data_IF_628289938602
#
_entry.id   IF_628289938602
#
_cell.length_a   1.000
_cell.length_b   1.000
_cell.length_c   1.000
_cell.angle_alpha   90.00
_cell.angle_beta   90.00
_cell.angle_gamma   90.00
#
_symmetry.space_group_name_H-M   'P 1'
#
loop_
_entity.id
_entity.type
_entity.pdbx_description
1 polymer ?
#
# COMPACT_ATOMS: atom_id res chain seq x y z
N UNK A 1 -28.18 40.21 -33.14
CA UNK A 1 -26.91 40.26 -34.02
C UNK A 1 -26.34 38.96 -33.13
N UNK A 2 -25.87 38.30 -34.16
CA UNK A 2 -25.80 36.83 -34.51
C UNK A 2 -24.67 36.25 -33.61
N UNK A 3 -25.57 34.86 -32.99
CA UNK A 3 -25.05 34.18 -31.85
C UNK A 3 -23.77 33.29 -31.66
N UNK A 4 -23.10 33.51 -32.67
CA UNK A 4 -21.68 32.74 -33.44
C UNK A 4 -20.33 33.26 -33.02
N UNK A 5 -20.21 34.53 -32.77
CA UNK A 5 -19.18 35.30 -32.47
C UNK A 5 -18.35 35.38 -31.67
N UNK A 6 -18.85 34.86 -30.83
CA UNK A 6 -18.56 35.04 -29.24
C UNK A 6 -18.15 33.78 -28.22
N UNK A 7 -17.87 32.94 -29.10
CA UNK A 7 -17.40 31.39 -28.66
C UNK A 7 -15.98 31.09 -28.45
N UNK A 8 -15.45 32.74 -29.06
CA UNK A 8 -14.15 32.60 -29.42
C UNK A 8 -12.94 33.40 -27.53
N UNK A 9 -13.57 33.46 -26.64
CA UNK A 9 -12.86 34.19 -25.32
C UNK A 9 -12.95 33.37 -23.86
N UNK A 10 -13.42 32.11 -24.20
CA UNK A 10 -13.51 31.49 -22.91
C UNK A 10 -11.95 29.99 -23.72
N UNK A 11 -11.61 29.86 -22.54
CA UNK A 11 -10.46 28.55 -22.51
C UNK A 11 -11.47 26.86 -23.09
N UNK A 12 -11.38 26.29 -23.89
CA UNK A 12 -11.91 25.00 -24.12
C UNK A 12 -11.74 23.95 -22.57
N UNK A 13 -11.03 24.40 -21.75
CA UNK A 13 -10.77 23.61 -20.93
C UNK A 13 -12.09 24.70 -19.74
N UNK A 14 -12.22 25.56 -20.20
CA UNK A 14 -13.05 25.92 -18.82
C UNK A 14 -15.08 26.02 -18.90
N UNK A 15 -15.28 25.30 -20.71
CA UNK A 15 -16.26 25.13 -20.92
C UNK A 15 -16.39 23.58 -20.48
N UNK A 16 -15.39 22.82 -20.30
CA UNK A 16 -15.40 21.46 -20.14
C UNK A 16 -15.78 21.33 -18.79
N UNK A 17 -14.69 22.00 -17.99
CA UNK A 17 -15.08 22.41 -16.24
C UNK A 17 -16.67 22.46 -15.80
N UNK A 18 -17.16 23.95 -16.36
CA UNK A 18 -18.59 24.02 -16.25
C UNK A 18 -19.46 22.99 -16.63
N UNK A 19 -18.97 22.31 -17.54
CA UNK A 19 -20.00 21.68 -18.37
C UNK A 19 -20.13 19.90 -17.44
N UNK A 20 -18.88 20.30 -17.02
CA UNK A 20 -18.67 18.86 -15.68
C UNK A 20 -19.73 19.40 -14.51
N UNK A 21 -19.63 20.14 -14.11
CA UNK A 21 -20.27 20.09 -12.93
C UNK A 21 -22.20 20.08 -13.37
N UNK A 22 -22.51 21.08 -14.49
CA UNK A 22 -23.33 20.91 -14.69
C UNK A 22 -24.19 19.87 -14.86
N UNK A 23 -23.44 18.37 -15.48
CA UNK A 23 -23.99 17.22 -15.75
C UNK A 23 -23.87 16.81 -13.77
N UNK A 24 -24.07 16.81 -12.66
CA UNK A 24 -23.63 16.38 -12.24
C UNK A 24 -24.56 17.44 -11.00
N UNK A 25 -25.02 18.54 -11.45
CA UNK A 25 -26.16 19.85 -10.80
C UNK A 25 -27.17 19.40 -12.16
N UNK A 26 -28.21 18.51 -11.88
CA UNK A 26 -29.17 18.35 -12.80
C UNK A 26 -30.14 19.28 -12.55
N UNK A 27 -30.30 19.87 -13.86
CA UNK A 27 -31.10 21.44 -14.75
C UNK A 27 -30.39 23.04 -13.92
N UNK A 28 -29.91 23.62 -14.92
CA UNK A 28 -30.82 24.92 -15.35
C UNK A 28 -29.69 25.29 -16.26
N UNK A 29 -29.97 25.35 -17.71
CA UNK A 29 -29.29 26.34 -18.69
C UNK A 29 -29.65 27.44 -18.53
N UNK A 30 -30.87 28.34 -18.02
CA UNK A 30 -31.19 29.27 -18.34
C UNK A 30 -30.28 30.03 -16.64
N UNK A 31 -29.94 29.71 -15.84
CA UNK A 31 -29.03 30.44 -14.98
C UNK A 31 -27.88 30.60 -15.34
N UNK A 32 -27.07 29.56 -16.06
CA UNK A 32 -25.79 29.96 -16.83
C UNK A 32 -25.69 31.05 -17.54
N UNK A 33 -27.02 31.68 -18.15
CA UNK A 33 -27.07 32.51 -19.36
C UNK A 33 -27.06 33.76 -18.65
N UNK A 34 -28.02 33.85 -17.54
CA UNK A 34 -28.69 34.71 -16.67
C UNK A 34 -27.00 35.23 -15.95
N UNK A 35 -26.06 34.16 -15.36
CA UNK A 35 -25.06 34.64 -14.53
C UNK A 35 -24.05 35.11 -15.65
N UNK A 36 -24.25 34.67 -16.33
CA UNK A 36 -22.94 35.39 -17.67
C UNK A 36 -23.13 36.69 -18.41
N UNK A 37 -24.49 37.52 -17.76
CA UNK A 37 -25.12 38.87 -18.68
C UNK A 37 -24.40 39.73 -17.25
N UNK A 38 -24.47 39.28 -16.14
CA UNK A 38 -24.86 39.88 -14.75
C UNK A 38 -23.28 40.14 -14.33
N UNK A 39 -22.22 38.98 -14.69
CA UNK A 39 -21.06 39.08 -14.57
C UNK A 39 -20.33 40.36 -15.65
N UNK A 40 -20.96 40.12 -17.32
CA UNK A 40 -19.99 41.12 -17.73
C UNK A 40 -20.78 42.61 -17.50
N UNK A 41 -21.58 42.81 -16.96
CA UNK A 41 -22.31 44.47 -17.18
C UNK A 41 -21.51 45.05 -16.18
N UNK A 42 -20.95 44.36 -14.85
CA UNK A 42 -20.66 44.71 -13.28
C UNK A 42 -19.22 44.86 -13.20
N UNK A 43 -18.75 43.59 -14.62
CA UNK A 43 -16.69 43.72 -14.71
C UNK A 43 -16.02 43.39 -13.78
N UNK A 44 -17.04 41.82 -13.25
CA UNK A 44 -16.78 40.90 -11.92
C UNK A 44 -15.53 40.15 -12.69
N UNK A 45 -14.88 39.86 -11.37
CA UNK A 45 -13.57 38.70 -11.72
C UNK A 45 -13.99 37.04 -11.64
N UNK A 46 -13.41 36.57 -12.04
CA UNK A 46 -13.76 34.58 -12.59
C UNK A 46 -14.11 34.42 -10.92
N UNK A 47 -13.24 34.97 -9.17
CA UNK A 47 -13.60 34.39 -8.08
C UNK A 47 -15.05 34.96 -7.42
N UNK A 48 -15.49 36.60 -8.25
CA UNK A 48 -16.62 37.22 -8.13
C UNK A 48 -17.97 36.83 -8.63
N UNK A 49 -17.83 35.81 -9.63
CA UNK A 49 -18.97 35.70 -10.39
C UNK A 49 -18.86 33.96 -10.17
N UNK A 50 -18.40 33.31 -9.79
CA UNK A 50 -18.23 32.24 -8.90
C UNK A 50 -18.99 31.93 -7.83
N UNK A 51 -18.39 33.20 -6.84
CA UNK A 51 -19.29 33.70 -5.63
C UNK A 51 -20.75 34.30 -5.70
N UNK A 52 -21.28 34.40 -6.70
CA UNK A 52 -22.22 35.34 -7.16
C UNK A 52 -23.51 33.84 -7.57
N UNK A 53 -22.61 32.52 -8.36
CA UNK A 53 -23.67 31.69 -8.85
C UNK A 53 -23.04 30.77 -7.60
N UNK A 54 -22.90 30.59 -6.93
CA UNK A 54 -22.69 29.65 -5.56
C UNK A 54 -23.97 30.86 -4.62
N UNK A 55 -24.27 31.44 -4.50
CA UNK A 55 -24.80 32.45 -3.77
C UNK A 55 -26.40 32.47 -4.39
N UNK A 56 -26.50 32.52 -5.10
CA UNK A 56 -27.89 31.77 -6.34
C UNK A 56 -28.02 30.50 -6.24
N UNK A 57 -27.09 29.88 -6.18
CA UNK A 57 -27.62 28.24 -6.06
C UNK A 57 -28.04 28.02 -4.65
N UNK A 58 -27.35 28.98 -3.59
CA UNK A 58 -27.81 28.48 -2.07
C UNK A 58 -28.98 28.90 -1.64
N UNK A 59 -29.64 30.15 -3.01
CA UNK A 59 -30.78 30.31 -2.11
C UNK A 59 -32.03 29.62 -2.97
N UNK A 60 -31.55 29.10 -4.30
CA UNK A 60 -32.70 27.95 -4.64
C UNK A 60 -32.91 26.74 -4.14
N UNK A 61 -32.01 26.19 -3.35
CA UNK A 61 -31.42 25.34 -2.72
C UNK A 61 -32.39 25.20 -0.90
N UNK A 62 -32.07 26.28 -0.68
CA UNK A 62 -33.11 26.64 0.61
C UNK A 62 -34.66 27.22 0.25
N UNK A 63 -34.93 27.14 -0.85
CA UNK A 63 -36.68 27.48 -1.15
C UNK A 63 -37.19 26.20 -1.78
N UNK A 64 -36.41 25.34 -2.54
CA UNK A 64 -37.08 24.02 -3.25
C UNK A 64 -36.10 23.00 -3.08
N UNK A 65 -35.77 22.42 -2.01
CA UNK A 65 -35.07 21.39 -2.18
C UNK A 65 -36.19 19.86 -2.45
N UNK A 66 -35.63 18.64 -3.25
CA UNK A 66 -36.11 18.01 -2.99
C UNK A 66 -34.90 16.82 -2.31
N UNK A 67 -35.17 16.44 -1.15
CA UNK A 67 -34.26 15.53 -0.34
C UNK A 67 -33.30 14.49 -1.33
N UNK A 68 -32.06 15.78 -1.54
CA UNK A 68 -31.23 15.04 -2.47
C UNK A 68 -29.78 15.52 -2.61
N UNK A 69 -29.93 17.37 -2.48
CA UNK A 69 -28.33 17.97 -3.12
C UNK A 69 -27.26 17.90 -2.48
N UNK A 70 -26.27 16.99 -2.44
CA UNK A 70 -25.36 16.83 -2.63
C UNK A 70 -24.25 17.51 -2.73
N UNK A 71 -24.33 19.17 -2.70
CA UNK A 71 -23.79 19.84 -2.55
C UNK A 71 -24.05 21.35 -1.79
N UNK A 72 -23.49 21.97 -0.78
CA UNK A 72 -23.34 22.69 0.07
C UNK A 72 -22.24 23.68 -0.05
N UNK A 73 -22.44 24.78 -0.02
CA UNK A 73 -22.02 26.05 -0.04
C UNK A 73 -22.21 26.51 1.70
N UNK A 74 -20.91 26.64 2.11
CA UNK A 74 -20.65 27.07 3.51
C UNK A 74 -18.97 27.90 3.74
N UNK A 75 -19.25 29.08 4.64
CA UNK A 75 -17.91 30.04 4.74
C UNK A 75 -17.16 30.13 3.39
N UNK A 76 -17.09 30.21 2.45
CA UNK A 76 -16.40 30.24 1.16
C UNK A 76 -15.88 29.46 0.50
N UNK A 77 -16.53 28.17 0.89
CA UNK A 77 -16.31 26.61 0.15
C UNK A 77 -16.93 25.90 -0.07
N UNK A 78 -17.22 25.41 -1.03
CA UNK A 78 -17.80 24.21 -1.52
C UNK A 78 -17.84 22.83 -1.49
N UNK A 79 -19.13 22.16 -0.60
CA UNK A 79 -18.79 21.12 -0.06
C UNK A 79 -19.63 19.92 -1.02
N UNK A 80 -19.50 19.14 -1.52
CA UNK A 80 -19.86 17.94 -2.85
C UNK A 80 -20.24 16.61 -1.75
N UNK A 81 -21.39 16.45 -1.19
CA UNK A 81 -21.78 15.44 -0.58
C UNK A 81 -20.91 15.41 0.73
N UNK A 82 -20.51 14.37 0.62
CA UNK A 82 -19.05 13.88 1.80
C UNK A 82 -17.71 13.94 1.38
N UNK A 83 -17.78 14.96 0.33
CA UNK A 83 -16.64 15.32 0.12
C UNK A 83 -15.95 16.28 1.22
N UNK A 84 -14.41 16.37 1.13
CA UNK A 84 -13.63 17.70 1.59
C UNK A 84 -14.44 18.87 1.43
N UNK A 85 -14.37 20.29 2.05
CA UNK A 85 -14.48 21.55 1.67
C UNK A 85 -13.33 22.06 0.95
N UNK A 86 -13.79 22.28 -0.50
CA UNK A 86 -12.61 23.31 -1.83
C UNK A 86 -13.09 24.42 -1.27
N UNK A 87 -11.93 25.30 -0.88
CA UNK A 87 -11.78 26.37 -1.46
C UNK A 87 -12.87 26.97 -3.13
N UNK A 88 -13.34 28.40 -2.84
CA UNK A 88 -13.99 29.09 -3.96
C UNK A 88 -13.27 29.48 -4.74
N UNK A 89 -11.46 30.16 -4.64
CA UNK A 89 -10.96 30.40 -4.54
C UNK A 89 -10.00 29.40 -5.85
N UNK A 90 -9.77 28.08 -5.17
CA UNK A 90 -9.25 27.01 -5.58
C UNK A 90 -9.63 26.18 -6.73
N UNK A 91 -11.38 26.83 -7.00
CA UNK A 91 -11.67 26.14 -8.47
C UNK A 91 -11.04 26.18 -9.19
N UNK A 92 -10.42 27.86 -10.14
CA UNK A 92 -10.17 27.87 -11.16
C UNK A 92 -8.91 27.76 -11.59
N UNK A 93 -8.30 26.73 -10.69
CA UNK A 93 -6.94 25.53 -10.37
C UNK A 93 -7.12 24.20 -10.48
N UNK A 94 -8.40 23.88 -10.51
CA UNK A 94 -8.89 22.54 -10.75
C UNK A 94 -9.01 22.27 -12.03
N UNK A 95 -8.35 20.88 -12.81
CA UNK A 95 -9.05 20.67 -14.08
C UNK A 95 -10.50 20.06 -14.36
N UNK A 96 -10.89 19.97 -15.46
CA UNK A 96 -12.35 18.85 -15.26
C UNK A 96 -12.19 17.45 -14.91
N UNK A 97 -11.28 16.81 -14.97
CA UNK A 97 -10.75 15.64 -14.56
C UNK A 97 -11.44 15.54 -13.06
N UNK A 98 -10.50 16.59 -12.33
CA UNK A 98 -10.22 16.56 -10.69
C UNK A 98 -11.64 16.86 -10.37
N UNK A 99 -11.69 17.84 -11.35
CA UNK A 99 -13.45 18.40 -10.37
C UNK A 99 -14.28 17.19 -10.80
N UNK A 100 -14.25 16.00 -11.78
CA UNK A 100 -15.38 15.20 -11.46
C UNK A 100 -14.89 13.89 -10.82
N UNK A 101 -13.67 14.01 -10.31
CA UNK A 101 -12.70 13.01 -9.46
C UNK A 101 -13.49 13.53 -7.90
N UNK A 102 -13.61 14.28 -7.63
CA UNK A 102 -14.09 15.18 -6.24
C UNK A 102 -15.66 14.47 -6.02
N UNK A 103 -16.31 15.06 -7.44
CA UNK A 103 -17.75 14.73 -7.17
C UNK A 103 -18.31 13.56 -7.47
N UNK A 104 -17.38 12.34 -8.21
CA UNK A 104 -17.95 11.02 -8.08
C UNK A 104 -17.06 10.60 -7.23
N UNK A 105 -15.96 10.37 -6.51
CA UNK A 105 -15.15 9.67 -5.62
C UNK A 105 -15.20 9.82 -4.58
N UNK A 106 -14.91 11.54 -4.28
CA UNK A 106 -14.71 12.08 -3.08
C UNK A 106 -16.11 12.15 -2.33
N UNK A 107 -16.85 12.48 -2.97
CA UNK A 107 -18.60 12.56 -2.72
C UNK A 107 -18.93 11.29 -1.95
N UNK A 108 -18.75 10.32 -2.11
CA UNK A 108 -18.87 8.65 -1.63
C UNK A 108 -18.14 8.68 -0.27
N UNK A 109 -17.78 8.96 0.03
CA UNK A 109 -16.51 8.66 1.11
C UNK A 109 -17.10 9.07 2.18
N UNK A 110 -16.77 8.25 3.26
CA UNK A 110 -17.26 8.08 5.10
C UNK A 110 -17.09 9.57 5.49
N UNK A 111 -17.92 10.31 6.80
CA UNK A 111 -17.68 10.89 7.05
C UNK A 111 -16.09 11.03 7.71
N UNK A 112 -15.56 10.22 8.33
CA UNK A 112 -14.16 9.81 8.91
C UNK A 112 -12.84 9.93 8.20
N UNK A 113 -13.32 9.15 7.19
CA UNK A 113 -12.68 9.86 5.76
C UNK A 113 -12.31 10.75 5.40
N UNK A 114 -13.71 11.27 5.39
CA UNK A 114 -13.84 12.93 4.92
C UNK A 114 -12.55 13.72 5.55
N UNK A 115 -12.55 14.22 6.69
CA UNK A 115 -11.61 14.35 7.79
C UNK A 115 -10.30 14.22 6.88
N UNK A 116 -9.58 13.28 6.88
CA UNK A 116 -8.15 12.93 6.28
C UNK A 116 -8.41 13.54 4.81
N UNK A 117 -9.00 13.23 3.80
CA UNK A 117 -9.43 13.95 2.53
C UNK A 117 -9.25 15.47 2.52
N UNK A 118 -9.66 15.89 3.45
CA UNK A 118 -9.82 17.30 3.51
C UNK A 118 -7.72 18.25 3.70
N UNK A 119 -7.10 17.44 4.66
CA UNK A 119 -5.73 17.43 4.51
C UNK A 119 -4.81 16.69 3.57
N UNK A 120 -5.79 16.05 2.38
CA UNK A 120 -4.60 15.57 1.18
C UNK A 120 -5.28 16.13 -0.18
N UNK A 121 -6.24 16.79 0.16
CA UNK A 121 -6.66 18.09 -1.56
C UNK A 121 -5.48 18.90 -2.15
N UNK A 122 -4.62 19.21 -0.98
CA UNK A 122 -3.51 20.11 -1.42
C UNK A 122 -2.28 18.93 -2.43
N UNK A 123 -2.29 17.69 -1.79
CA UNK A 123 -1.10 17.16 -2.50
C UNK A 123 -2.22 16.19 -3.79
N UNK A 124 -2.94 16.67 -3.66
CA UNK A 124 -4.21 16.29 -5.00
C UNK A 124 -3.79 17.22 -6.27
N UNK A 125 -4.08 18.64 -5.55
CA UNK A 125 -3.29 19.57 -6.46
C UNK A 125 -2.14 19.96 -6.76
N UNK A 126 -1.22 19.76 -6.08
CA UNK A 126 0.32 19.29 -6.38
C UNK A 126 0.54 18.22 -7.83
N UNK A 127 0.07 17.16 -7.67
CA UNK A 127 0.12 15.92 -8.21
C UNK A 127 -0.72 16.05 -9.42
N UNK A 128 -2.17 17.06 -9.71
CA UNK A 128 -2.87 17.73 -10.77
C UNK A 128 -1.81 18.37 -11.48
N UNK A 129 -1.13 19.73 -10.78
CA UNK A 129 -0.39 20.15 -11.86
C UNK A 129 1.26 19.69 -12.41
N UNK A 130 1.59 17.78 -12.40
CA UNK A 130 2.30 17.02 -12.46
C UNK A 130 1.88 16.47 -13.79
N UNK A 131 0.37 16.14 -13.80
CA UNK A 131 0.04 15.85 -14.88
C UNK A 131 -0.63 13.96 -14.55
N UNK A 132 -1.05 14.43 -13.36
CA UNK A 132 -2.19 13.38 -12.48
C UNK A 132 -3.39 13.80 -12.96
N UNK A 133 -4.51 13.20 -13.50
CA UNK A 133 -5.48 13.14 -13.81
C UNK A 133 -5.93 13.54 -15.58
N UNK A 134 -4.57 14.42 -16.11
CA UNK A 134 -4.68 14.64 -17.57
C UNK A 134 -3.56 13.38 -18.20
N UNK A 135 -1.90 13.22 -17.68
CA UNK A 135 -1.93 11.46 -18.20
C UNK A 135 -1.75 10.53 -18.28
N UNK A 136 -2.56 10.57 -16.49
CA UNK A 136 -2.73 9.12 -16.00
C UNK A 136 -4.33 9.45 -15.49
N UNK A 137 -5.22 8.51 -15.58
CA UNK A 137 -6.05 8.42 -15.10
C UNK A 137 -6.64 8.14 -13.55
N UNK A 138 -7.24 8.67 -12.75
CA UNK A 138 -7.67 7.77 -11.32
C UNK A 138 -9.04 7.67 -11.53
N UNK A 139 -8.91 6.20 -11.53
CA UNK A 139 -10.08 5.33 -11.88
C UNK A 139 -10.90 4.95 -10.93
N UNK A 140 -10.29 5.32 -8.72
CA UNK A 140 -10.85 4.74 -7.66
C UNK A 140 -10.25 5.38 -6.76
N UNK A 141 -11.08 5.32 -5.52
CA UNK A 141 -10.41 5.67 -4.15
C UNK A 141 -11.04 4.65 -2.95
N UNK A 142 -10.42 4.73 -2.22
CA UNK A 142 -10.64 3.46 -1.30
C UNK A 142 -10.49 4.18 0.26
N UNK A 143 -12.07 4.10 0.51
CA UNK A 143 -12.63 4.52 1.96
C UNK A 143 -11.49 3.58 3.37
N UNK A 144 -10.40 3.77 3.38
CA UNK A 144 -9.52 3.35 3.98
C UNK A 144 -8.87 4.99 5.34
N UNK A 145 -9.31 6.02 4.77
CA UNK A 145 -8.94 7.00 5.74
C UNK A 145 -7.40 7.92 4.97
N UNK A 146 -6.31 6.72 4.51
CA UNK A 146 -5.29 7.70 4.43
C UNK A 146 -4.44 7.92 3.01
N UNK A 147 -6.07 8.89 2.09
CA UNK A 147 -6.06 9.19 0.52
C UNK A 147 -5.40 7.57 -0.38
N UNK A 148 -5.84 6.95 -0.77
CA UNK A 148 -5.11 6.18 -1.36
C UNK A 148 -6.19 5.93 -2.95
N UNK A 149 -5.26 6.23 -3.83
CA UNK A 149 -6.01 5.96 -5.17
C UNK A 149 -5.42 4.89 -6.10
N UNK A 150 -6.41 4.68 -7.50
CA UNK A 150 -6.02 3.59 -7.89
C UNK A 150 -5.75 4.18 -9.55
N UNK A 151 -4.47 4.05 -9.96
CA UNK A 151 -4.04 4.98 -11.47
C UNK A 151 -4.27 3.97 -12.24
N UNK A 152 -5.12 3.75 -13.29
CA UNK A 152 -5.50 3.94 -14.45
C UNK A 152 -5.75 1.79 -14.44
N UNK A 153 -6.47 1.59 -13.28
CA UNK A 153 -6.92 0.28 -12.94
C UNK A 153 -5.50 -0.42 -12.62
N UNK A 154 -4.23 -0.27 -12.27
CA UNK A 154 -3.27 -1.19 -12.66
C UNK A 154 -2.35 -0.47 -11.19
N UNK A 155 -2.13 0.55 -10.71
CA UNK A 155 -1.46 0.42 -9.34
C UNK A 155 -2.45 0.97 -8.37
N UNK A 156 -2.69 0.92 -7.58
CA UNK A 156 -3.21 0.84 -5.77
C UNK A 156 -1.93 1.64 -5.22
N UNK A 157 -2.45 3.32 -4.55
CA UNK A 157 -1.28 3.68 -4.27
C UNK A 157 -1.43 5.02 -3.16
N UNK A 158 -0.70 5.29 -2.29
CA UNK A 158 -1.74 6.39 -1.45
C UNK A 158 -0.76 7.39 -2.19
N UNK A 159 -1.48 9.14 -2.16
CA UNK A 159 -1.24 10.02 -3.26
C UNK A 159 0.24 10.35 -2.00
N UNK A 160 0.50 10.08 -1.09
CA UNK A 160 1.54 10.94 -0.44
C UNK A 160 3.09 9.90 -0.85
N UNK A 161 3.12 8.46 -1.02
CA UNK A 161 3.82 7.71 -1.62
C UNK A 161 4.20 8.56 -2.78
N UNK A 162 3.27 8.54 -3.78
CA UNK A 162 3.33 9.07 -5.38
C UNK A 162 4.17 10.02 -4.93
N UNK A 163 3.36 11.17 -3.91
CA UNK A 163 4.17 12.32 -3.71
C UNK A 163 5.71 12.92 -3.46
N UNK A 164 6.01 11.15 -2.78
CA UNK A 164 7.43 11.68 -2.53
C UNK A 164 8.15 10.55 -3.76
N UNK A 165 7.90 10.59 -5.13
CA UNK A 165 8.60 10.08 -6.20
C UNK A 165 8.84 11.64 -6.67
N UNK A 166 10.38 11.40 -7.25
CA UNK A 166 10.68 12.59 -8.03
C UNK A 166 10.36 13.09 -9.28
N UNK A 167 10.18 14.28 -9.49
CA UNK A 167 8.95 14.91 -10.44
C UNK A 167 9.19 14.11 -12.15
N UNK A 168 10.16 14.59 -12.18
CA UNK A 168 10.86 13.54 -13.81
C UNK A 168 10.31 12.17 -13.73
N UNK A 169 10.47 11.40 -13.05
CA UNK A 169 10.04 10.09 -12.37
C UNK A 169 8.53 9.98 -12.71
N UNK A 170 8.14 10.72 -11.22
CA UNK A 170 6.41 10.42 -11.29
C UNK A 170 5.45 10.50 -12.86
N UNK A 171 6.36 11.72 -13.65
CA UNK A 171 5.55 11.95 -14.85
C UNK A 171 5.90 10.75 -15.91
N UNK A 172 6.82 10.12 -15.86
CA UNK A 172 7.22 8.94 -16.41
C UNK A 172 6.37 7.53 -16.28
N UNK A 173 6.15 7.70 -15.11
CA UNK A 173 5.27 6.66 -14.29
C UNK A 173 4.19 7.08 -14.78
N UNK A 174 3.44 7.72 -15.04
CA UNK A 174 2.34 7.87 -15.00
C UNK A 174 2.09 8.01 -16.63
N UNK A 175 2.90 8.52 -17.33
CA UNK A 175 2.92 8.13 -18.91
C UNK A 175 2.80 6.69 -19.19
N UNK A 176 3.74 6.11 -18.47
CA UNK A 176 3.62 4.77 -18.84
C UNK A 176 2.54 4.04 -17.87
N UNK A 177 2.02 4.03 -17.37
CA UNK A 177 0.90 3.11 -16.38
C UNK A 177 -0.41 3.93 -17.17
N UNK A 178 -0.26 5.11 -17.76
CA UNK A 178 -1.49 5.19 -18.56
C UNK A 178 -1.73 4.49 -20.47
N UNK A 179 -0.41 4.06 -20.41
CA UNK A 179 -0.37 3.16 -21.75
C UNK A 179 -0.52 1.47 -21.42
N UNK A 180 -1.05 1.64 -19.91
CA UNK A 180 -0.86 -0.03 -19.70
C UNK A 180 -2.23 -0.82 -20.15
N UNK A 181 -2.70 -1.89 -20.73
CA UNK A 181 -3.90 -2.43 -21.15
C UNK A 181 -4.42 -2.82 -19.49
N UNK A 182 -5.85 -2.66 -19.85
CA UNK A 182 -6.17 -3.35 -18.28
C UNK A 182 -6.47 -5.18 -18.12
N UNK A 183 -5.43 -5.48 -19.02
CA UNK A 183 -5.60 -7.21 -19.05
C UNK A 183 -3.70 -7.61 -18.83
N UNK A 184 -3.01 -6.20 -18.53
CA UNK A 184 -1.58 -6.14 -18.43
C UNK A 184 -1.21 -7.05 -17.95
N UNK A 185 -0.13 -8.22 -18.18
CA UNK A 185 0.38 -8.70 -17.60
C UNK A 185 1.81 -8.91 -16.81
N UNK A 186 2.40 -9.04 -15.95
CA UNK A 186 3.64 -8.78 -14.69
C UNK A 186 4.68 -8.65 -15.96
N UNK A 187 4.95 -10.20 -16.89
CA UNK A 187 5.96 -9.71 -17.66
C UNK A 187 6.07 -8.79 -19.30
N UNK A 188 4.78 -7.78 -19.20
CA UNK A 188 4.29 -6.80 -20.36
C UNK A 188 4.61 -5.72 -19.83
N UNK A 189 5.01 -5.45 -18.63
CA UNK A 189 5.23 -4.17 -17.86
C UNK A 189 6.85 -3.74 -17.84
N UNK A 190 6.98 -2.37 -18.50
CA UNK A 190 8.20 -2.36 -18.87
C UNK A 190 9.10 -2.18 -18.23
N UNK A 191 10.46 -2.50 -18.71
CA UNK A 191 11.21 -2.21 -17.92
C UNK A 191 12.19 -1.25 -16.77
N UNK A 192 11.74 -0.08 -17.30
CA UNK A 192 11.90 1.10 -16.45
C UNK A 192 10.63 1.59 -15.49
N UNK A 193 9.62 0.83 -15.68
CA UNK A 193 8.28 1.34 -15.46
C UNK A 193 8.53 0.13 -14.01
N UNK A 194 8.96 -1.08 -14.33
CA UNK A 194 9.78 -1.90 -13.03
C UNK A 194 10.67 -1.32 -11.82
N UNK A 195 11.43 -0.84 -12.54
CA UNK A 195 13.00 -0.09 -12.05
C UNK A 195 12.60 0.98 -11.40
N UNK A 196 11.66 2.06 -11.53
CA UNK A 196 11.06 2.65 -10.70
C UNK A 196 10.65 2.53 -9.60
N UNK A 197 9.14 2.04 -10.06
CA UNK A 197 8.13 1.44 -9.39
C UNK A 197 8.33 0.44 -8.22
N UNK A 198 8.70 -0.70 -8.63
CA UNK A 198 8.83 -2.09 -7.87
C UNK A 198 10.37 -1.84 -7.38
N UNK A 199 11.25 -1.21 -8.42
CA UNK A 199 12.67 -1.60 -7.04
C UNK A 199 12.55 -0.25 -6.73
N UNK A 200 12.89 1.10 -6.72
CA UNK A 200 13.19 2.06 -6.17
C UNK A 200 11.71 2.00 -5.45
N UNK A 201 10.93 2.35 -5.44
CA UNK A 201 9.61 3.01 -4.63
C UNK A 201 9.07 1.72 -4.13
N UNK A 202 9.21 0.15 -4.16
CA UNK A 202 8.37 -0.85 -3.70
C UNK A 202 6.94 -0.87 -4.21
N UNK A 203 6.27 0.24 -4.97
CA UNK A 203 5.27 -0.37 -5.60
C UNK A 203 4.93 -1.42 -6.36
N UNK A 204 3.35 -1.89 -6.30
CA UNK A 204 3.11 -3.24 -6.81
C UNK A 204 2.33 -3.23 -7.57
N UNK A 205 2.29 -3.72 -8.81
CA UNK A 205 0.98 -3.68 -9.87
C UNK A 205 0.02 -4.65 -9.36
N UNK A 206 -1.23 -4.19 -9.42
CA UNK A 206 -2.48 -5.37 -9.41
C UNK A 206 -2.29 -6.71 -10.41
N UNK A 207 -1.89 -6.47 -11.74
CA UNK A 207 -1.49 -7.82 -12.48
C UNK A 207 -0.61 -8.51 -11.53
N UNK A 208 0.92 -8.18 -11.02
CA UNK A 208 1.42 -8.59 -10.18
C UNK A 208 0.93 -9.80 -9.05
N UNK A 209 0.63 -8.79 -8.08
CA UNK A 209 -0.62 -9.61 -7.36
C UNK A 209 -1.54 -10.66 -7.33
N UNK A 210 -2.41 -10.38 -8.78
CA UNK A 210 -3.20 -11.01 -9.31
C UNK A 210 -2.34 -12.60 -10.06
N UNK A 211 -1.42 -12.59 -10.40
CA UNK A 211 -0.25 -13.76 -10.54
C UNK A 211 0.40 -14.08 -9.59
N UNK A 212 0.57 -13.72 -8.83
CA UNK A 212 1.38 -14.23 -7.23
C UNK A 212 0.27 -15.01 -6.72
N UNK A 213 -0.98 -14.47 -6.49
CA UNK A 213 -2.57 -15.57 -5.98
C UNK A 213 -2.11 -17.10 -6.99
N UNK A 214 -2.82 -16.74 -8.28
CA UNK A 214 -2.80 -17.47 -9.24
C UNK A 214 -1.23 -18.74 -8.41
N UNK A 215 -0.31 -18.02 -8.75
CA UNK A 215 0.77 -19.13 -8.84
C UNK A 215 0.69 -19.54 -7.10
N UNK A 216 0.39 -18.96 -6.34
CA UNK A 216 0.37 -19.41 -5.14
C UNK A 216 -0.82 -20.27 -4.67
N UNK A 217 -1.98 -20.77 -5.73
CA UNK A 217 -2.98 -21.29 -5.81
C UNK A 217 -2.49 -22.87 -6.61
N UNK A 218 -1.34 -22.83 -7.37
CA UNK A 218 -1.52 -23.96 -8.23
C UNK A 218 -0.15 -24.58 -6.83
N UNK A 219 0.25 -23.70 -6.31
CA UNK A 219 1.05 -24.58 -5.39
C UNK A 219 0.00 -25.09 -4.25
N UNK A 220 -0.33 -24.69 -3.56
CA UNK A 220 -1.44 -25.02 -2.80
C UNK A 220 -2.59 -26.17 -3.22
N UNK A 221 -2.99 -26.27 -4.77
CA UNK A 221 -3.88 -26.77 -5.37
C UNK A 221 -4.08 -28.17 -4.93
N UNK A 222 -3.46 -29.12 -4.39
CA UNK A 222 -3.27 -30.54 -3.61
C UNK A 222 -3.68 -30.29 -2.18
N UNK A 223 -4.14 -29.26 -1.59
CA UNK A 223 -4.37 -29.19 -0.43
C UNK A 223 -5.33 -28.15 0.22
N UNK A 224 -6.58 -28.62 0.11
CA UNK A 224 -7.39 -28.11 -0.52
C UNK A 224 -7.90 -27.03 1.01
N UNK A 225 -7.29 -27.24 2.18
CA UNK A 225 -7.34 -26.10 3.07
C UNK A 225 -6.74 -25.07 3.12
N UNK A 226 -5.44 -24.92 2.19
CA UNK A 226 -4.59 -23.80 2.27
C UNK A 226 -5.43 -23.14 0.90
N UNK A 227 -5.90 -24.23 -0.36
CA UNK A 227 -6.35 -23.41 -1.35
C UNK A 227 -7.54 -22.50 -0.78
N UNK A 228 -8.53 -22.67 0.02
CA UNK A 228 -9.08 -22.04 0.75
C UNK A 228 -9.07 -20.48 1.31
N UNK A 229 -7.52 -20.65 1.99
CA UNK A 229 -7.25 -19.61 2.62
C UNK A 229 -6.62 -18.63 1.11
N UNK A 230 -6.04 -19.07 0.22
CA UNK A 230 -5.78 -18.50 -0.90
C UNK A 230 -7.27 -17.74 -1.69
N UNK A 231 -8.04 -18.39 -1.56
CA UNK A 231 -8.79 -17.97 -2.20
C UNK A 231 -10.16 -17.13 -1.72
N UNK A 232 -9.50 -16.97 -0.30
CA UNK A 232 -10.92 -15.80 -0.13
C UNK A 232 -10.57 -14.84 -0.17
N UNK A 233 -11.78 -13.78 -0.17
CA UNK A 233 -11.56 -12.53 -0.27
C UNK A 233 -10.55 -11.48 0.35
N UNK A 234 -8.98 -11.49 -0.27
CA UNK A 234 -8.09 -11.42 0.13
C UNK A 234 -7.78 -9.24 0.37
N UNK A 235 -7.41 -8.75 1.23
CA UNK A 235 -7.38 -7.96 1.40
C UNK A 235 -6.02 -6.92 0.93
N UNK A 236 -5.67 -5.81 0.70
CA UNK A 236 -4.54 -5.63 -0.42
C UNK A 236 -3.34 -5.68 0.23
N UNK A 237 -3.30 -5.49 1.63
CA UNK A 237 -1.83 -5.83 2.52
C UNK A 237 -1.42 -7.21 2.30
N UNK A 238 -2.93 -8.53 2.42
CA UNK A 238 -2.49 -9.84 2.33
C UNK A 238 -2.21 -10.23 0.97
N UNK A 239 -2.63 -9.34 -0.30
CA UNK A 239 -1.98 -9.75 -1.80
C UNK A 239 -0.43 -9.40 -1.67
N UNK A 240 -0.19 -8.25 -1.21
CA UNK A 240 1.12 -7.75 -1.30
C UNK A 240 2.12 -8.90 -0.57
N UNK A 241 1.38 -9.09 0.91
CA UNK A 241 2.16 -10.84 1.73
C UNK A 241 2.16 -11.94 0.69
N UNK A 242 1.64 -12.02 -0.22
CA UNK A 242 1.55 -13.17 -1.33
C UNK A 242 2.77 -12.66 -2.37
N UNK A 243 2.59 -11.76 -2.78
CA UNK A 243 3.11 -11.78 -3.63
C UNK A 243 4.79 -11.29 -3.63
N UNK A 244 5.48 -11.04 -1.95
CA UNK A 244 6.42 -11.12 -1.20
C UNK A 244 7.32 -12.48 -1.38
N UNK A 245 6.09 -13.41 -1.16
CA UNK A 245 6.19 -14.69 -0.69
C UNK A 245 6.60 -15.35 -2.25
N UNK A 246 5.87 -14.70 -3.28
CA UNK A 246 6.38 -15.51 -4.54
C UNK A 246 7.73 -15.22 -5.15
N UNK A 247 8.09 -13.68 -4.61
CA UNK A 247 9.49 -13.36 -5.06
C UNK A 247 10.49 -13.92 -3.56
N UNK A 248 10.68 -14.11 -3.00
CA UNK A 248 11.14 -15.05 -2.26
C UNK A 248 11.24 -16.86 -2.89
N UNK A 249 10.45 -17.01 -2.89
CA UNK A 249 10.38 -18.67 -3.09
C UNK A 249 11.20 -18.56 -5.18
N UNK A 250 11.11 -17.28 -5.49
CA UNK A 250 11.31 -17.20 -7.03
C UNK A 250 12.98 -17.27 -6.21
N UNK A 251 13.57 -16.47 -5.58
CA UNK A 251 14.99 -15.85 -5.12
C UNK A 251 15.72 -16.87 -4.21
N UNK A 252 15.27 -17.85 -3.50
CA UNK A 252 15.71 -19.54 -3.10
C UNK A 252 15.51 -20.25 -3.61
N UNK A 253 14.57 -20.29 -4.75
CA UNK A 253 14.92 -21.55 -5.63
C UNK A 253 13.87 -22.59 -4.99
N UNK A 254 12.82 -22.52 -4.34
CA UNK A 254 12.22 -23.44 -3.97
C UNK A 254 11.41 -24.11 -4.23
N UNK A 255 11.25 -24.03 -5.42
CA UNK A 255 10.76 -24.92 -6.35
C UNK A 255 11.19 -26.79 -6.57
N UNK A 256 11.87 -26.94 -6.38
CA UNK A 256 12.77 -28.07 -5.66
C UNK A 256 12.28 -29.13 -4.27
N UNK A 257 11.85 -27.86 -3.61
CA UNK A 257 10.70 -28.65 -2.44
C UNK A 257 9.54 -28.14 -1.79
N UNK A 258 9.01 -27.37 -2.88
CA UNK A 258 7.62 -26.56 -2.52
C UNK A 258 6.48 -27.43 -2.31
N UNK A 259 6.72 -28.81 -2.44
CA UNK A 259 5.55 -30.08 -2.46
C UNK A 259 5.85 -30.35 -0.67
N UNK A 260 6.73 -30.24 -0.41
CA UNK A 260 7.25 -31.23 0.36
C UNK A 260 6.89 -29.62 2.10
N UNK A 261 7.38 -28.37 1.69
CA UNK A 261 6.61 -27.14 2.18
C UNK A 261 5.17 -27.23 1.81
N UNK A 262 4.99 -27.53 1.52
CA UNK A 262 3.36 -26.95 1.22
C UNK A 262 2.57 -28.33 2.04
N UNK A 263 2.97 -29.44 1.91
CA UNK A 263 2.94 -30.61 3.02
C UNK A 263 2.84 -30.08 4.38
N UNK A 264 4.08 -29.52 4.53
CA UNK A 264 4.14 -28.97 6.36
C UNK A 264 3.36 -27.89 6.08
N UNK A 265 3.09 -26.93 5.89
CA UNK A 265 2.35 -25.70 6.18
C UNK A 265 0.52 -26.29 6.11
N UNK A 266 0.65 -27.35 5.66
CA UNK A 266 -0.98 -27.97 5.63
C UNK A 266 -0.89 -28.82 6.98
N UNK A 267 0.34 -29.53 7.72
CA UNK A 267 0.09 -30.01 8.80
C UNK A 267 -0.14 -29.34 9.67
N UNK A 268 0.90 -27.52 9.41
CA UNK A 268 0.70 -26.68 10.84
C UNK A 268 -0.96 -26.35 10.91
N UNK A 269 -2.05 -26.56 10.37
CA UNK A 269 -3.41 -26.10 10.49
C UNK A 269 -3.25 -24.34 10.50
N UNK A 270 -2.67 -24.18 9.21
CA UNK A 270 -2.85 -22.54 8.96
C UNK A 270 -4.28 -22.05 8.83
N UNK A 271 -4.45 -20.81 8.94
CA UNK A 271 -5.35 -20.32 9.62
C UNK A 271 -5.64 -19.06 8.33
N UNK A 272 -4.49 -18.44 8.11
CA UNK A 272 -4.78 -17.40 6.91
C UNK A 272 -3.77 -17.19 6.10
N UNK A 273 -3.68 -16.08 5.27
CA UNK A 273 -2.11 -16.14 4.78
C UNK A 273 -0.98 -15.51 5.18
N UNK A 274 -0.76 -14.44 6.06
CA UNK A 274 0.38 -14.59 7.17
C UNK A 274 1.00 -15.81 7.86
N UNK A 275 0.02 -17.09 8.10
CA UNK A 275 0.56 -18.16 8.86
C UNK A 275 1.32 -18.79 7.61
N UNK A 276 0.25 -18.72 6.44
CA UNK A 276 0.87 -19.21 5.26
C UNK A 276 2.17 -18.94 5.14
N UNK A 277 2.28 -17.72 4.66
CA UNK A 277 3.86 -17.40 4.49
C UNK A 277 4.59 -17.41 5.50
N UNK A 278 4.35 -17.16 6.84
CA UNK A 278 5.37 -17.27 8.19
C UNK A 278 5.86 -18.63 7.86
N UNK A 279 4.80 -20.32 7.84
CA UNK A 279 5.60 -20.93 8.25
C UNK A 279 6.71 -21.99 6.66
N UNK A 280 6.08 -20.87 5.38
CA UNK A 280 6.95 -21.30 4.34
C UNK A 280 8.22 -20.87 4.57
N UNK A 281 8.29 -19.33 5.31
CA UNK A 281 9.30 -18.48 5.28
C UNK A 281 10.13 -19.49 6.41
N UNK A 282 9.80 -19.76 7.46
CA UNK A 282 10.48 -21.25 8.33
C UNK A 282 10.94 -21.79 8.17
N UNK A 283 10.32 -22.88 6.81
CA UNK A 283 10.81 -23.65 6.40
C UNK A 283 11.93 -23.39 5.50
N UNK A 284 11.67 -22.30 4.26
CA UNK A 284 12.92 -21.86 3.70
C UNK A 284 14.14 -21.33 4.92
N UNK A 285 14.00 -20.82 6.07
CA UNK A 285 14.80 -20.42 6.59
C UNK A 285 15.98 -21.60 7.50
N UNK A 286 15.16 -22.73 7.77
CA UNK A 286 15.75 -23.89 7.87
C UNK A 286 16.23 -24.94 6.61
N UNK A 287 15.90 -25.00 5.91
CA UNK A 287 16.42 -25.34 4.84
C UNK A 287 17.95 -24.33 3.97
N UNK A 288 18.21 -23.26 4.51
CA UNK A 288 18.59 -22.45 4.41
C UNK A 288 20.33 -22.36 5.74
N UNK A 289 19.68 -22.71 6.44
CA UNK A 289 20.38 -23.20 8.00
C UNK A 289 21.33 -24.67 7.96
N UNK A 290 20.54 -25.07 6.88
CA UNK A 290 21.19 -26.68 6.43
C UNK A 290 21.81 -26.92 5.71
N UNK A 291 21.90 -26.24 4.68
CA UNK A 291 22.44 -25.81 3.50
C UNK A 291 24.24 -25.05 4.22
N UNK A 292 24.12 -24.10 4.84
CA UNK A 292 25.67 -23.92 5.41
C UNK A 292 25.84 -24.70 6.57
N UNK A 293 25.55 -25.92 7.19
CA UNK A 293 25.77 -26.92 7.69
C UNK A 293 26.72 -27.70 6.40
N UNK A 294 25.94 -28.15 5.63
CA UNK A 294 26.34 -29.50 4.36
C UNK A 294 27.71 -28.13 3.84
N UNK A 295 27.50 -27.26 3.66
CA UNK A 295 28.81 -26.22 2.89
C UNK A 295 30.04 -26.57 4.12
N UNK A 296 29.75 -26.59 5.26
CA UNK A 296 31.02 -26.41 6.44
C UNK A 296 30.84 -27.80 6.08
N UNK A 297 30.77 -28.71 6.14
CA UNK A 297 31.08 -30.46 6.17
C UNK A 297 31.37 -30.74 4.46
N UNK A 298 31.19 -30.04 3.54
CA UNK A 298 31.93 -30.01 2.10
C UNK A 298 33.05 -29.53 2.39
N UNK A 299 33.45 -27.90 2.87
CA UNK A 299 34.78 -26.93 3.06
C UNK A 299 35.68 -27.99 4.21
N UNK A 300 35.09 -29.05 5.38
CA UNK A 300 35.64 -30.05 6.23
C UNK A 300 35.87 -31.64 5.20
N UNK A 301 35.98 -31.73 3.96
CA UNK A 301 35.93 -32.19 3.34
C UNK A 301 35.08 -34.01 3.75
N UNK A 302 34.40 -33.96 4.60
CA UNK A 302 33.62 -34.48 5.59
C UNK A 302 32.42 -35.35 4.38
N UNK A 303 32.11 -34.80 3.34
CA UNK A 303 31.10 -34.98 2.27
C UNK A 303 31.90 -34.48 0.71
N UNK A 304 31.79 -35.88 -0.15
CA UNK A 304 32.18 -35.13 -1.15
C UNK A 304 31.07 -35.44 -2.17
N UNK A 305 30.56 -33.83 -2.34
CA UNK A 305 29.72 -33.75 -3.95
C UNK A 305 29.79 -34.39 -5.01
N UNK A 306 28.98 -34.78 -5.95
CA UNK A 306 29.01 -35.61 -7.48
C UNK A 306 29.77 -34.57 -7.62
N UNK A 307 30.35 -35.46 -8.98
CA UNK A 307 31.34 -34.23 -9.74
C UNK A 307 30.11 -33.87 -10.88
N UNK A 308 28.89 -34.78 -11.40
CA UNK A 308 28.36 -34.05 -12.24
C UNK A 308 26.95 -33.44 -11.83
N UNK A 309 26.90 -32.39 -10.81
CA UNK A 309 25.51 -31.96 -10.57
C UNK A 309 26.00 -31.00 -10.14
N UNK A 310 25.21 -29.53 -10.50
CA UNK A 310 26.07 -28.11 -10.01
C UNK A 310 25.57 -28.31 -8.71
N UNK A 311 26.90 -27.83 -7.34
CA UNK A 311 27.07 -28.10 -6.50
C UNK A 311 25.99 -27.20 -5.67
N UNK A 312 25.85 -25.80 -6.25
CA UNK A 312 24.00 -25.25 -5.41
C UNK A 312 22.85 -26.17 -5.50
N UNK A 313 22.56 -26.93 -6.16
CA UNK A 313 21.98 -27.54 -6.77
C UNK A 313 21.75 -28.57 -5.85
N UNK A 314 22.81 -29.66 -5.84
CA UNK A 314 22.90 -30.73 -4.84
C UNK A 314 22.92 -30.23 -3.90
N UNK A 315 23.60 -29.63 -3.22
CA UNK A 315 23.48 -28.99 -1.75
C UNK A 315 22.03 -28.30 -1.35
N UNK A 316 21.35 -27.32 -1.74
CA UNK A 316 19.88 -27.33 -2.17
C UNK A 316 19.22 -28.66 -1.92
N UNK A 317 19.04 -29.70 -2.43
CA UNK A 317 18.35 -31.16 -2.43
C UNK A 317 18.55 -31.63 -1.15
N UNK A 318 19.85 -31.74 -0.84
CA UNK A 318 20.61 -32.65 0.36
C UNK A 318 20.00 -31.99 1.63
N UNK A 319 19.54 -30.73 1.57
CA UNK A 319 19.32 -29.80 2.78
C UNK A 319 17.93 -29.64 2.48
N UNK A 320 17.41 -29.73 1.89
CA UNK A 320 15.68 -30.03 1.77
C UNK A 320 15.49 -31.53 1.92
N UNK A 321 16.47 -32.34 1.78
CA UNK A 321 16.02 -33.84 1.71
C UNK A 321 15.99 -34.02 3.24
N UNK A 322 16.93 -33.38 3.86
CA UNK A 322 17.71 -33.70 5.51
C UNK A 322 16.21 -32.53 6.32
N UNK A 323 15.54 -31.58 6.02
CA UNK A 323 14.73 -30.92 6.63
C UNK A 323 13.62 -31.41 6.46
N UNK A 324 13.25 -31.83 5.52
CA UNK A 324 11.92 -32.38 5.33
C UNK A 324 12.04 -33.95 5.30
N UNK A 325 12.76 -34.79 5.65
CA UNK A 325 12.86 -36.35 5.57
C UNK A 325 12.04 -37.13 6.64
N UNK A 326 11.73 -35.82 8.16
CA UNK A 326 11.25 -36.12 9.06
C UNK A 326 9.96 -35.07 9.80
N UNK A 327 9.13 -34.81 8.68
CA UNK A 327 8.31 -33.46 9.24
C UNK A 327 8.35 -33.98 10.87
N UNK A 328 7.81 -34.39 11.38
CA UNK A 328 7.67 -34.22 13.26
C UNK A 328 8.96 -33.73 13.93
N UNK A 329 10.25 -33.60 13.54
CA UNK A 329 11.72 -32.73 13.49
C UNK A 329 11.33 -31.15 13.31
N UNK A 330 10.96 -31.44 12.11
CA UNK A 330 10.59 -29.48 11.55
C UNK A 330 9.58 -29.27 12.25
N UNK A 331 8.32 -30.07 12.84
CA UNK A 331 7.50 -29.31 13.47
C UNK A 331 7.84 -28.56 15.12
N UNK A 332 8.56 -30.12 15.59
CA UNK A 332 9.33 -30.25 17.00
C UNK A 332 10.07 -28.67 16.63
N UNK A 333 10.98 -28.56 16.39
CA UNK A 333 11.60 -27.00 15.85
C UNK A 333 11.03 -25.91 16.04
N UNK A 334 9.85 -25.87 15.11
CA UNK A 334 8.79 -25.12 15.13
C UNK A 334 8.47 -25.07 16.89
N UNK A 335 7.55 -25.81 16.95
CA UNK A 335 7.33 -26.00 18.88
C UNK A 335 8.06 -24.78 19.90
N UNK A 336 9.54 -25.63 19.58
CA UNK A 336 10.49 -25.16 21.09
C UNK A 336 10.58 -24.31 20.52
N UNK A 337 10.27 -22.83 19.69
CA UNK A 337 10.59 -22.03 18.98
C UNK A 337 9.74 -21.11 19.17
N UNK A 338 8.30 -21.71 19.27
CA UNK A 338 6.81 -21.03 20.01
C UNK A 338 6.79 -21.21 21.25
N UNK A 339 7.34 -21.77 21.91
CA UNK A 339 7.28 -22.31 23.26
C UNK A 339 8.75 -20.88 23.79
N UNK A 340 9.11 -21.01 23.20
CA UNK A 340 10.64 -19.61 23.64
C UNK A 340 9.31 -18.03 23.23
N UNK A 341 9.02 -17.95 22.22
CA UNK A 341 7.99 -16.66 21.64
C UNK A 341 7.27 -16.57 22.77
N UNK A 342 6.23 -17.36 23.10
CA UNK A 342 5.35 -17.63 24.04
C UNK A 342 5.79 -17.38 25.86
N UNK A 343 6.93 -17.94 25.87
CA UNK A 343 7.35 -17.83 27.22
C UNK A 343 7.61 -16.25 27.56
N UNK A 344 8.09 -15.93 26.26
CA UNK A 344 8.97 -14.62 26.57
C UNK A 344 7.76 -13.75 26.20
N UNK A 345 6.43 -13.42 25.86
CA UNK A 345 5.54 -12.30 25.37
C UNK A 345 6.15 -11.92 24.36
N UNK A 346 6.65 -12.70 23.01
CA UNK A 346 7.39 -11.88 21.85
C UNK A 346 6.10 -11.51 20.78
N UNK A 347 4.84 -12.40 20.88
CA UNK A 347 3.52 -11.60 20.40
C UNK A 347 2.46 -11.00 20.68
N UNK A 348 2.03 -9.96 20.26
CA UNK A 348 0.72 -9.08 20.90
C UNK A 348 0.46 -7.98 19.74
N UNK A 349 -0.70 -7.26 19.91
CA UNK A 349 -1.28 -6.38 19.23
C UNK A 349 -0.67 -5.21 19.94
N UNK A 350 -0.09 -3.84 19.89
CA UNK A 350 -0.22 -2.41 20.51
C UNK A 350 -1.12 -1.94 19.87
N UNK A 351 -1.79 -0.97 20.45
CA UNK A 351 -2.46 0.29 19.73
C UNK A 351 -1.87 1.80 20.29
N UNK A 352 -1.84 2.43 19.30
CA UNK A 352 -1.58 3.79 19.68
C UNK A 352 -2.56 4.35 19.05
N UNK A 353 -2.87 6.15 19.40
CA UNK A 353 -3.78 6.64 18.83
C UNK A 353 -3.84 6.78 17.31
N UNK A 354 -5.26 7.18 16.53
CA UNK A 354 -5.59 7.15 15.58
C UNK A 354 -4.96 8.09 15.20
N UNK A 355 -4.74 8.48 13.65
CA UNK A 355 -4.08 9.28 12.81
C UNK A 355 -3.49 10.64 13.42
N UNK A 356 -2.37 9.78 14.28
CA UNK A 356 -0.91 10.26 15.01
C UNK A 356 -0.16 10.72 13.89
N UNK A 357 0.18 12.38 13.31
CA UNK A 357 1.43 12.74 12.73
C UNK A 357 2.64 11.58 12.43
N UNK A 358 3.72 11.84 11.83
CA UNK A 358 4.06 11.22 11.62
C UNK A 358 5.63 11.11 12.66
N UNK A 359 5.80 12.12 13.04
CA UNK A 359 6.40 12.41 14.09
C UNK A 359 5.88 12.06 15.92
N UNK A 360 4.51 11.88 15.59
CA UNK A 360 3.79 11.53 17.07
C UNK A 360 3.95 9.98 17.11
N UNK A 361 3.74 9.09 16.02
CA UNK A 361 3.68 8.26 15.94
C UNK A 361 5.24 7.41 16.29
N UNK A 362 6.16 7.72 15.73
CA UNK A 362 7.18 7.92 15.87
C UNK A 362 7.90 7.60 17.51
N UNK A 363 7.00 9.15 18.19
CA UNK A 363 7.15 9.53 19.62
C UNK A 363 6.51 8.10 20.14
N UNK A 364 5.17 7.61 19.96
CA UNK A 364 4.24 6.76 20.30
C UNK A 364 4.79 5.70 20.66
N UNK A 365 5.32 4.90 19.26
CA UNK A 365 6.43 4.12 18.76
C UNK A 365 7.59 3.74 19.91
N UNK A 366 8.23 4.88 19.88
CA UNK A 366 9.54 4.81 21.09
C UNK A 366 9.13 4.64 22.50
N UNK A 367 8.26 4.91 23.05
CA UNK A 367 7.41 4.82 24.33
C UNK A 367 6.46 3.41 24.67
N UNK A 368 6.51 2.65 23.79
CA UNK A 368 5.96 1.67 23.95
C UNK A 368 6.40 0.41 23.12
N UNK A 369 5.97 -0.84 23.85
CA UNK A 369 7.01 -2.47 23.73
C UNK A 369 6.10 -2.68 22.45
N UNK A 370 6.76 -2.63 21.69
CA UNK A 370 6.53 -2.65 20.20
C UNK A 370 6.47 -4.43 20.00
N UNK A 371 5.48 -5.31 19.52
CA UNK A 371 5.45 -7.12 19.52
C UNK A 371 5.21 -7.37 18.36
N UNK A 372 5.44 -8.59 18.12
CA UNK A 372 5.13 -8.95 16.48
C UNK A 372 3.75 -9.14 16.37
N UNK A 373 2.77 -9.58 14.95
CA UNK A 373 1.54 -9.30 15.17
C UNK A 373 1.31 -10.72 15.49
N UNK A 374 1.64 -11.56 15.38
CA UNK A 374 1.22 -13.62 15.63
C UNK A 374 2.63 -13.99 16.26
N UNK A 375 2.06 -14.96 17.24
CA UNK A 375 3.74 -16.09 17.83
C UNK A 375 4.03 -16.76 16.41
N UNK A 376 3.62 -16.83 15.52
CA UNK A 376 3.45 -17.81 14.34
C UNK A 376 4.64 -16.64 13.31
N UNK A 377 4.30 -15.41 13.61
CA UNK A 377 5.23 -14.44 13.21
C UNK A 377 6.61 -14.07 13.82
N UNK A 378 6.44 -13.90 14.60
CA UNK A 378 7.52 -13.79 15.59
C UNK A 378 8.59 -15.04 15.40
N UNK A 379 8.09 -16.28 15.41
CA UNK A 379 9.01 -18.04 15.46
C UNK A 379 9.58 -17.40 14.50
N UNK A 380 9.14 -17.74 12.65
CA UNK A 380 10.70 -17.22 11.80
C UNK A 380 11.20 -16.17 11.96
N UNK A 381 10.76 -14.88 12.13
CA UNK A 381 11.58 -13.82 12.54
C UNK A 381 12.87 -14.34 14.00
N UNK A 382 12.88 -14.69 14.50
CA UNK A 382 13.75 -14.84 15.92
C UNK A 382 14.59 -16.05 15.00
N UNK A 383 14.22 -17.02 14.56
CA UNK A 383 14.74 -18.07 14.07
C UNK A 383 15.47 -17.79 12.12
N UNK A 384 15.45 -16.57 11.80
CA UNK A 384 16.13 -15.65 10.38
C UNK A 384 17.25 -14.38 10.99
N UNK A 385 16.45 -14.40 12.08
CA UNK A 385 17.95 -13.20 12.49
C UNK A 385 17.70 -13.40 14.16
N UNK A 386 18.69 -14.87 14.85
CA UNK A 386 18.25 -14.90 15.35
C UNK A 386 19.44 -14.06 16.87
N UNK A 387 19.02 -13.27 18.31
CA UNK A 387 19.94 -12.75 19.19
C UNK A 387 19.94 -14.14 20.18
N UNK A 388 21.33 -13.78 20.91
CA UNK A 388 21.89 -14.54 22.16
C UNK A 388 21.14 -14.09 23.16
N UNK A 389 20.48 -14.49 24.00
CA UNK A 389 19.76 -15.68 24.16
C UNK A 389 18.57 -15.03 22.79
N UNK A 390 17.61 -16.36 22.49
CA UNK A 390 16.48 -15.86 21.36
C UNK A 390 15.66 -15.21 22.65
N UNK A 391 15.43 -15.21 23.65
CA UNK A 391 14.34 -14.95 24.30
C UNK A 391 13.83 -13.26 23.91
N UNK A 392 15.47 -12.52 24.58
CA UNK A 392 16.08 -11.58 24.23
C UNK A 392 15.73 -10.15 22.67
N UNK A 393 14.76 -11.39 21.84
CA UNK A 393 14.90 -11.02 20.37
C UNK A 393 13.96 -9.45 20.48
N UNK A 394 12.79 -10.05 20.92
CA UNK A 394 12.09 -8.60 21.11
C UNK A 394 12.34 -7.31 22.24
N UNK A 395 12.87 -7.97 23.43
CA UNK A 395 13.76 -6.42 23.73
C UNK A 395 14.81 -5.76 23.41
N UNK A 396 15.73 -6.54 22.68
CA UNK A 396 16.59 -6.07 21.78
C UNK A 396 16.16 -4.99 20.41
N UNK A 397 14.97 -5.39 20.19
CA UNK A 397 14.22 -4.43 18.83
C UNK A 397 13.85 -3.45 19.29
N UNK A 398 13.19 -3.22 20.51
CA UNK A 398 12.64 -2.81 21.38
C UNK A 398 13.86 -1.23 22.23
N UNK A 399 14.94 -1.52 22.18
CA UNK A 399 16.15 -0.88 22.57
C UNK A 399 16.39 -0.27 21.34
N UNK A 400 16.26 -0.57 20.06
CA UNK A 400 16.91 -0.25 18.71
C UNK A 400 15.65 0.73 18.22
N UNK A 401 14.33 0.85 18.66
CA UNK A 401 13.33 1.78 18.77
C UNK A 401 13.88 3.15 19.87
N UNK A 402 14.04 2.51 20.58
CA UNK A 402 14.46 3.84 21.55
C UNK A 402 15.66 4.91 21.55
N UNK A 403 16.68 4.76 20.69
CA UNK A 403 17.43 5.97 20.63
C UNK A 403 17.01 6.94 19.66
N UNK A 404 17.61 8.39 20.22
CA UNK A 404 17.20 9.52 20.31
C UNK A 404 17.09 9.91 18.75
N UNK A 405 17.85 9.83 17.55
CA UNK A 405 18.45 10.55 16.51
C UNK A 405 17.11 10.26 15.21
N UNK A 406 16.50 11.19 14.76
CA UNK A 406 15.52 11.61 14.06
C UNK A 406 16.17 11.15 12.90
N UNK A 407 17.38 11.06 12.41
CA UNK A 407 18.26 11.22 11.20
C UNK A 407 18.48 9.04 10.41
N UNK A 408 17.84 8.69 11.73
CA UNK A 408 17.30 6.78 11.33
C UNK A 408 16.45 6.49 11.53
N UNK A 409 15.32 6.97 11.03
CA UNK A 409 13.54 6.71 11.25
C UNK A 409 13.36 7.49 9.80
N UNK A 410 12.80 6.32 9.29
CA UNK A 410 11.69 6.08 7.80
C UNK A 410 10.22 5.59 8.11
N UNK A 411 9.58 6.68 7.95
CA UNK A 411 7.83 6.73 7.76
C UNK A 411 7.61 6.59 6.07
N UNK A 412 7.21 5.62 5.87
CA UNK A 412 5.96 5.21 4.21
C UNK A 412 5.37 4.88 4.47
N UNK A 413 4.57 5.16 3.46
CA UNK A 413 3.01 4.81 3.59
C UNK A 413 2.51 3.94 2.20
N UNK A 414 1.96 3.12 2.71
CA UNK A 414 1.68 2.15 1.50
C UNK A 414 0.20 1.67 1.93
N UNK A 415 -0.87 1.93 0.76
CA UNK A 415 -2.42 1.70 1.29
C UNK A 415 -2.94 2.53 2.35
N UNK A 416 -3.34 1.55 3.28
CA UNK A 416 -3.55 2.26 4.77
C UNK A 416 -2.90 1.92 5.42
N UNK A 417 -1.48 1.51 5.65
CA UNK A 417 -0.14 0.48 6.44
C UNK A 417 0.47 2.02 6.42
N UNK A 418 1.44 2.24 7.03
CA UNK A 418 2.11 3.09 7.24
C UNK A 418 3.25 1.89 7.93
N UNK A 419 4.82 1.95 6.93
CA UNK A 419 5.70 1.23 7.28
C UNK A 419 6.74 1.92 8.06
N UNK A 420 7.11 2.23 9.10
CA UNK A 420 8.62 2.32 9.90
C UNK A 420 9.40 1.64 10.13
N UNK A 421 10.38 2.25 9.67
CA UNK A 421 12.01 2.01 9.68
C UNK A 421 12.37 2.59 10.12
N UNK A 422 13.62 1.55 11.65
CA UNK A 422 14.47 2.22 12.33
C UNK A 422 15.67 1.60 12.19
N UNK A 423 16.58 2.36 12.51
CA UNK A 423 18.18 2.02 12.16
C UNK A 423 18.77 2.41 12.92
N UNK A 424 19.71 1.33 13.73
CA UNK A 424 20.55 1.87 14.66
C UNK A 424 21.52 1.17 14.73
N UNK A 425 22.41 1.42 15.87
CA UNK A 425 23.57 0.70 16.46
C UNK A 425 22.62 -0.68 16.84
N UNK A 426 22.39 -0.83 17.57
CA UNK A 426 21.59 -1.88 17.89
C UNK A 426 20.95 -2.85 16.49
N UNK A 427 20.75 -2.36 15.18
CA UNK A 427 20.01 -3.32 13.99
C UNK A 427 18.79 -2.49 13.53
N UNK A 428 18.25 -3.33 12.86
CA UNK A 428 17.23 -2.41 11.99
C UNK A 428 16.03 -3.17 12.10
N UNK A 429 14.68 -2.26 12.79
CA UNK A 429 13.69 -2.97 13.24
C UNK A 429 12.41 -1.89 11.89
N UNK A 430 11.65 -3.26 11.30
CA UNK A 430 10.48 -2.91 10.19
C UNK A 430 9.41 -3.31 10.89
N UNK A 431 8.40 -1.86 11.22
CA UNK A 431 7.33 -1.84 11.85
C UNK A 431 6.16 -1.53 10.61
N UNK A 432 5.04 -2.08 10.90
CA UNK A 432 3.82 -1.52 10.13
C UNK A 432 2.45 -1.27 11.75
N UNK A 433 1.89 0.10 10.80
CA UNK A 433 0.91 0.77 12.00
C UNK A 433 -0.57 0.94 10.54
N UNK A 434 -1.69 0.42 11.22
CA UNK A 434 -2.43 0.31 10.78
C UNK A 434 -3.99 0.70 11.52
N UNK A 435 -4.85 1.79 11.39
CA UNK A 435 -5.62 1.92 12.47
C UNK A 435 -5.40 2.04 13.94
N UNK A 436 -4.31 2.81 14.31
CA UNK A 436 -3.52 2.69 15.65
C UNK A 436 -2.94 1.27 15.99
N UNK A 437 -2.86 0.17 15.12
CA UNK A 437 -2.27 -0.62 15.86
C UNK A 437 -1.11 -1.14 14.89
N UNK A 438 -0.17 -1.23 15.89
CA UNK A 438 1.54 -1.35 16.03
C UNK A 438 2.18 -2.59 15.95
N UNK A 439 2.80 -3.11 14.45
CA UNK A 439 3.44 -4.22 14.83
C UNK A 439 4.67 -4.39 14.48
N UNK A 440 5.76 -5.16 15.51
CA UNK A 440 6.79 -5.48 14.87
C UNK A 440 6.54 -6.32 13.68
N UNK A 441 7.26 -6.33 12.88
CA UNK A 441 6.94 -6.83 11.27
C UNK A 441 8.89 -7.85 10.74
N UNK A 442 9.99 -6.87 11.21
CA UNK A 442 11.19 -7.65 11.49
C UNK A 442 12.07 -6.78 12.42
N UNK A 443 13.06 -7.49 12.80
CA UNK A 443 14.36 -7.10 13.09
C UNK A 443 15.50 -7.87 12.97
N UNK A 444 16.41 -7.00 12.82
CA UNK A 444 17.70 -7.84 12.44
C UNK A 444 18.47 -7.02 12.91
N UNK A 445 19.06 -7.92 13.91
CA UNK A 445 20.32 -7.30 14.91
C UNK A 445 21.41 -7.16 13.75
N UNK A 446 22.10 -5.81 14.44
CA UNK A 446 23.69 -5.70 13.61
C UNK A 446 24.59 -6.68 14.07
N UNK A 447 24.82 -7.24 13.67
CA UNK A 447 26.04 -8.13 13.83
C UNK A 447 27.12 -7.62 14.09
N UNK A 448 27.33 -7.71 15.57
CA UNK A 448 28.80 -7.42 16.26
C UNK A 448 29.51 -8.05 15.37
N UNK A 449 30.94 -8.19 14.24
CA UNK A 449 31.77 -8.31 13.72
C UNK A 449 32.97 -8.49 14.40
#
# INVERSE_FOLDING_TARGET
MKYYDTVATLSPDQIEAFNSIRNYVRDDIHLITGLKRISNHNGWTPSETIELVLNMLQKSTQTNAPSGTNAILREGNIILGRAPPIKIDQLPKLSPPMMRFLGEHLSQIDVAASRQWSSSVPVLLNLQAQGMFTICPVTKVFNSGRAVIFLNNQLEVSIYKLNTIPKEDRLKVFEMISRLSPSVSSSQLPSELMRICVRDHRLRFYCQRNESIKLTEKYVEKYPALRRIVQADLLSHEKDRLYTFVSEVSRYKVDIYMDDMMKFVCEMKTKNISELVAYCEFAITCVEDEMLLINDQIKKKQIIPPRNTKLSVWTRKEASAKVFKDGQTLIKKFRVTLKIVTDNDMAGVVTLAEGLSDDALVAAIRNTMVRFGSPVSAVYHVLKHPTAPLGAHVARANQTLAPPSRAAVSVGQDGDVRSVLFEGDGGRCFLLERGGRVFLCSYVPKSHE
#
